data_IF_123725514835
#
_entry.id   IF_123725514835
#
_cell.length_a   1.000
_cell.length_b   1.000
_cell.length_c   1.000
_cell.angle_alpha   90.00
_cell.angle_beta   90.00
_cell.angle_gamma   90.00
#
_symmetry.space_group_name_H-M   'P 1'
#
loop_
_entity.id
_entity.type
_entity.pdbx_description
1 polymer ?
#
# COMPACT_ATOMS: atom_id res chain seq x y z
N UNK A 1 13.57 -2.03 -6.81
CA UNK A 1 12.25 -2.52 -5.58
C UNK A 1 10.98 -3.41 -6.60
N UNK A 2 10.59 -4.18 -7.04
CA UNK A 2 9.36 -4.83 -7.55
C UNK A 2 8.11 -3.64 -7.45
N UNK A 3 7.97 -3.43 -6.48
CA UNK A 3 6.35 -2.21 -6.08
C UNK A 3 6.58 -1.29 -5.96
N UNK A 4 8.12 -0.45 -6.38
CA UNK A 4 8.57 0.97 -6.19
C UNK A 4 8.01 1.38 -7.09
N UNK A 5 6.95 1.25 -7.66
CA UNK A 5 5.96 2.12 -8.65
C UNK A 5 5.01 2.76 -7.64
N UNK A 6 4.39 1.91 -7.27
CA UNK A 6 3.13 1.72 -5.77
C UNK A 6 3.90 2.59 -5.11
N UNK A 7 4.57 2.28 -4.01
CA UNK A 7 5.24 2.72 -3.29
C UNK A 7 5.54 4.11 -2.89
N UNK A 8 5.69 4.99 -4.49
CA UNK A 8 6.35 6.13 -4.43
C UNK A 8 6.05 7.37 -4.19
N UNK A 9 4.58 7.42 -4.19
CA UNK A 9 3.48 8.46 -3.66
C UNK A 9 3.84 8.38 -2.19
N UNK A 10 3.48 7.39 -1.48
CA UNK A 10 3.87 7.02 0.10
C UNK A 10 4.80 7.47 0.45
N UNK A 11 5.62 7.03 0.06
CA UNK A 11 7.28 7.46 0.57
C UNK A 11 7.69 8.83 0.18
N UNK A 12 7.02 9.18 -1.31
CA UNK A 12 7.17 11.32 -1.16
C UNK A 12 7.00 11.89 0.17
N UNK A 13 5.52 10.72 0.18
CA UNK A 13 4.63 11.92 1.80
C UNK A 13 5.63 11.72 2.79
N UNK A 14 6.37 10.41 2.65
CA UNK A 14 7.09 10.18 4.13
C UNK A 14 8.64 11.05 4.17
N UNK A 15 8.79 11.22 3.23
CA UNK A 15 10.46 11.91 2.69
C UNK A 15 11.29 11.40 3.06
N UNK A 16 11.10 9.38 3.20
CA UNK A 16 11.79 8.48 3.13
C UNK A 16 11.14 7.24 2.28
N UNK A 17 12.02 6.37 2.50
CA UNK A 17 11.55 4.56 2.35
C UNK A 17 10.32 4.60 3.53
N UNK A 18 9.33 3.71 3.24
CA UNK A 18 8.59 3.23 4.01
C UNK A 18 9.07 1.76 4.45
N UNK A 19 8.52 1.82 5.84
CA UNK A 19 9.09 0.57 6.96
C UNK A 19 7.74 0.41 7.45
N UNK A 20 7.52 -1.14 7.77
CA UNK A 20 6.97 -1.77 8.64
C UNK A 20 6.40 -0.85 9.79
N UNK A 21 7.17 -0.12 10.31
CA UNK A 21 7.13 0.69 11.45
C UNK A 21 5.82 1.77 11.62
N UNK A 22 5.96 1.99 10.17
CA UNK A 22 4.99 3.10 9.27
C UNK A 22 3.54 3.15 9.85
N UNK A 23 3.03 1.85 9.54
CA UNK A 23 2.05 1.68 9.86
C UNK A 23 0.93 2.00 11.19
N UNK A 24 1.52 2.01 12.26
CA UNK A 24 1.13 2.27 13.87
C UNK A 24 1.30 3.91 13.36
N UNK A 25 2.10 4.56 13.11
CA UNK A 25 1.50 6.32 12.83
C UNK A 25 0.71 6.70 11.77
N UNK A 26 0.48 5.69 10.52
CA UNK A 26 -0.26 6.20 9.17
C UNK A 26 -1.42 5.51 9.95
N UNK A 27 -1.83 4.23 10.26
CA UNK A 27 -3.44 3.77 10.77
C UNK A 27 -3.89 4.00 11.85
N UNK A 28 -3.23 4.48 13.04
CA UNK A 28 -3.80 5.16 14.26
C UNK A 28 -3.79 5.98 14.89
N UNK A 29 -5.06 6.12 15.41
CA UNK A 29 -5.45 7.86 15.10
C UNK A 29 -4.46 8.84 16.08
N UNK A 30 -3.47 9.35 16.10
CA UNK A 30 -3.08 10.45 17.34
C UNK A 30 -3.73 10.74 18.64
N UNK A 31 -3.04 10.90 19.56
CA UNK A 31 -3.68 10.63 20.63
C UNK A 31 -4.08 12.39 20.84
N UNK A 32 -5.57 12.64 21.55
CA UNK A 32 -5.91 13.56 22.09
C UNK A 32 -5.08 14.58 22.41
N UNK A 33 -3.55 14.08 23.32
CA UNK A 33 -2.74 14.44 24.01
C UNK A 33 -1.81 14.57 22.93
N UNK A 34 -1.76 14.05 21.88
CA UNK A 34 -0.71 14.34 21.24
C UNK A 34 -0.63 15.54 20.00
N UNK A 35 -1.53 16.09 20.05
CA UNK A 35 -2.40 17.20 19.28
C UNK A 35 -2.21 18.60 19.87
N UNK A 36 -1.58 19.32 19.03
CA UNK A 36 -1.52 21.20 19.33
C UNK A 36 -2.89 21.42 20.00
N UNK A 37 -2.67 22.40 20.84
CA UNK A 37 -3.85 23.41 21.21
C UNK A 37 -4.23 24.45 20.18
N UNK A 38 -3.46 24.75 19.38
CA UNK A 38 -3.36 25.63 18.38
C UNK A 38 -4.29 25.19 17.16
N UNK A 39 -6.02 25.77 17.15
CA UNK A 39 -6.78 24.98 16.10
C UNK A 39 -5.94 24.79 14.66
N UNK A 40 -5.57 25.92 14.26
CA UNK A 40 -5.29 26.10 12.79
C UNK A 40 -3.98 24.59 12.63
N UNK A 41 -3.31 24.44 13.56
CA UNK A 41 -2.14 23.90 13.46
C UNK A 41 -2.70 21.95 13.69
N UNK A 42 -3.43 22.19 14.19
CA UNK A 42 -4.33 20.86 14.75
C UNK A 42 -4.76 20.25 13.57
N UNK A 43 -6.00 21.34 12.73
CA UNK A 43 -6.45 20.94 11.79
C UNK A 43 -5.59 20.39 10.51
N UNK A 44 -4.37 21.30 10.57
CA UNK A 44 -3.64 20.99 9.70
C UNK A 44 -2.42 19.72 9.43
N UNK A 45 -2.36 19.46 10.96
CA UNK A 45 -1.95 17.98 11.36
C UNK A 45 -2.94 17.06 10.93
N UNK A 46 -3.95 17.02 11.34
CA UNK A 46 -4.96 16.10 11.40
C UNK A 46 -5.59 15.76 9.79
N UNK A 47 -5.62 16.94 8.98
CA UNK A 47 -5.68 17.19 7.42
C UNK A 47 -4.22 16.06 6.71
N UNK A 48 -2.86 16.67 7.15
CA UNK A 48 -1.85 15.79 6.95
C UNK A 48 -1.40 14.22 7.01
N UNK A 49 -1.82 13.94 8.35
CA UNK A 49 -2.23 12.14 8.70
C UNK A 49 -3.42 11.10 8.03
N UNK A 50 -4.32 12.16 7.68
CA UNK A 50 -5.31 11.48 6.78
C UNK A 50 -5.48 11.26 5.55
N UNK A 51 -4.55 12.46 4.73
CA UNK A 51 -3.91 12.15 3.82
C UNK A 51 -2.73 10.89 3.39
N UNK A 52 -1.98 10.95 4.39
CA UNK A 52 -0.91 9.92 4.44
C UNK A 52 -1.88 8.31 4.43
N UNK A 53 -2.57 8.57 5.01
CA UNK A 53 -3.86 7.41 5.52
C UNK A 53 -4.45 6.72 4.22
N UNK A 54 -4.96 7.80 3.34
CA UNK A 54 -5.22 7.53 1.47
C UNK A 54 -3.94 7.58 1.06
N UNK A 55 -3.15 7.50 1.06
CA UNK A 55 -2.02 7.02 -0.19
C UNK A 55 -1.58 5.91 0.36
N UNK A 56 -1.60 5.21 2.08
CA UNK A 56 -0.88 4.40 1.94
C UNK A 56 -2.20 3.31 1.65
N UNK A 57 -3.86 3.53 1.93
CA UNK A 57 -4.40 2.78 1.80
C UNK A 57 -4.55 2.32 0.01
N UNK A 58 -3.98 3.34 -0.89
CA UNK A 58 -4.08 3.42 -1.95
C UNK A 58 -3.69 2.46 -2.51
N UNK A 59 -2.14 2.90 -1.95
CA UNK A 59 -0.79 1.85 -1.88
C UNK A 59 -1.07 0.34 -1.79
N UNK A 60 -1.82 0.38 -1.17
CA UNK A 60 -1.89 -1.45 -0.65
C UNK A 60 -2.80 -1.72 -1.60
N UNK A 61 -4.33 -0.79 -1.76
CA UNK A 61 -4.99 -2.02 -2.95
C UNK A 61 -4.09 -1.79 -4.17
N UNK A 62 -3.67 -1.14 -4.77
CA UNK A 62 -2.77 -1.10 -5.74
C UNK A 62 -1.91 -2.23 -5.78
N UNK A 63 -0.66 -2.38 -4.56
CA UNK A 63 -0.09 -3.80 -4.54
C UNK A 63 -0.81 -5.11 -4.83
N UNK A 64 -2.17 -5.30 -4.05
CA UNK A 64 -2.76 -6.72 -3.98
C UNK A 64 -4.03 -6.67 -4.89
N UNK A 65 -4.10 -5.47 -6.21
CA UNK A 65 -4.82 -5.99 -7.02
C UNK A 65 -3.75 -6.56 -8.15
N UNK A 66 -2.11 -5.81 -8.54
CA UNK A 66 -1.36 -6.34 -9.29
C UNK A 66 -1.27 -7.80 -8.86
N UNK A 67 -0.66 -7.94 -7.33
CA UNK A 67 -0.54 -9.08 -7.08
C UNK A 67 -1.61 -10.46 -7.57
N UNK A 68 -3.00 -9.91 -7.35
CA UNK A 68 -3.94 -10.79 -7.84
C UNK A 68 -4.03 -10.91 -9.26
N UNK A 69 -3.35 -10.06 -10.23
CA UNK A 69 -3.36 -10.12 -11.78
C UNK A 69 -1.81 -11.70 -11.72
N UNK A 70 -1.21 -11.05 -11.57
CA UNK A 70 0.27 -11.81 -11.46
C UNK A 70 -0.36 -13.31 -10.67
N UNK A 71 -0.84 -13.69 -9.85
CA UNK A 71 -1.06 -15.06 -9.57
C UNK A 71 -2.06 -15.76 -10.62
N UNK A 72 -3.36 -14.58 -11.37
CA UNK A 72 -4.54 -15.28 -12.44
C UNK A 72 -2.68 -15.66 -13.52
N UNK A 73 -2.35 -14.57 -13.92
CA UNK A 73 -1.18 -15.04 -15.38
C UNK A 73 -0.37 -16.64 -14.75
N UNK A 74 -0.24 -16.80 -13.28
CA UNK A 74 0.48 -17.82 -12.98
C UNK A 74 -0.40 -19.05 -13.15
N UNK A 75 -1.31 -19.00 -12.41
CA UNK A 75 -2.25 -19.84 -12.72
C UNK A 75 -3.08 -20.36 -14.30
N UNK A 76 -2.77 -19.49 -15.27
CA UNK A 76 -3.44 -19.74 -16.49
C UNK A 76 -1.75 -20.71 -17.42
N UNK A 77 -0.70 -20.26 -16.84
CA UNK A 77 0.47 -20.63 -17.54
C UNK A 77 0.57 -22.28 -16.87
N UNK A 78 0.08 -23.06 -15.86
CA UNK A 78 0.00 -23.60 -15.18
C UNK A 78 -1.14 -24.49 -15.70
N UNK A 79 -2.46 -24.00 -15.71
CA UNK A 79 -3.43 -25.01 -16.49
C UNK A 79 -2.97 -25.24 -17.93
N UNK A 80 -1.98 -24.59 -18.78
CA UNK A 80 -1.69 -24.87 -20.19
C UNK A 80 -0.64 -25.88 -20.33
N UNK A 81 0.51 -25.50 -19.11
CA UNK A 81 1.40 -26.66 -19.24
C UNK A 81 0.36 -27.87 -18.42
N UNK A 82 -0.44 -28.12 -17.74
CA UNK A 82 -1.05 -29.25 -17.60
C UNK A 82 -2.25 -29.96 -18.93
N UNK A 83 -2.14 -29.08 -19.48
CA UNK A 83 -3.15 -29.44 -20.67
C UNK A 83 -1.99 -29.92 -21.83
N UNK A 84 -1.11 -29.63 -22.18
CA UNK A 84 -0.30 -29.91 -23.20
C UNK A 84 0.58 -31.12 -22.78
N UNK A 85 0.06 -31.86 -21.47
CA UNK A 85 1.01 -32.88 -21.25
C UNK A 85 0.07 -34.15 -20.95
N UNK A 86 -0.88 -33.42 -21.17
CA UNK A 86 -2.97 -34.64 -21.30
C UNK A 86 -2.88 -34.76 -22.90
N UNK A 87 -2.15 -34.20 -23.74
CA UNK A 87 -2.33 -34.03 -25.61
C UNK A 87 -0.95 -35.45 -25.85
N UNK A 88 0.02 -35.13 -25.15
CA UNK A 88 1.37 -36.42 -25.46
C UNK A 88 1.22 -37.41 -25.26
N UNK A 89 0.16 -38.02 -24.31
CA UNK A 89 0.05 -39.35 -23.68
C UNK A 89 -0.83 -40.27 -24.63
#
# INVERSE_FOLDING_TARGET
>A
MFWSGERKAFEQSLGRPARSEDVVGVLCRLAPTELPEDQPTRRRLVSAVNWRRELFTQMVEEIMGRKEELERERQRAGDQGAQKLNITN
#
